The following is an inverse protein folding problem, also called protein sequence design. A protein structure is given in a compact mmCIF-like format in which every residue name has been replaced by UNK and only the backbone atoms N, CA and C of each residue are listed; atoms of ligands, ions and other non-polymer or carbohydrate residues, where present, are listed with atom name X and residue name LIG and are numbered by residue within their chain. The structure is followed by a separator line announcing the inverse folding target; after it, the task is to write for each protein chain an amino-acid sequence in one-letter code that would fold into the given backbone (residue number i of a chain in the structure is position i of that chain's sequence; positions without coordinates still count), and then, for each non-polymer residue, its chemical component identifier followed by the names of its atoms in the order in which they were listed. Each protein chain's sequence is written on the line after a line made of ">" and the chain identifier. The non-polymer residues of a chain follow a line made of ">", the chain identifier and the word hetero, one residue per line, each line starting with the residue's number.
data_IF_333307455741
#
_entry.id   IF_333307455741
#
_cell.length_a   1.000
_cell.length_b   1.000
_cell.length_c   1.000
_cell.angle_alpha   90.00
_cell.angle_beta   90.00
_cell.angle_gamma   90.00
#
_symmetry.space_group_name_H-M   'P 1'
#
loop_
_entity.id
_entity.type
_entity.pdbx_description
1 polymer ?
#
# COMPACT_ATOMS: atom_id res chain seq x y z
N UNK A 1 -19.28 5.23 76.47
CA UNK A 1 -19.78 4.68 75.33
C UNK A 1 -19.23 5.53 74.63
N UNK A 2 -17.96 5.09 73.82
CA UNK A 2 -17.24 5.52 72.40
C UNK A 2 -17.69 4.48 71.58
N UNK A 3 -18.20 5.40 70.19
CA UNK A 3 -18.43 4.71 69.05
C UNK A 3 -16.86 5.25 67.99
N UNK A 4 -16.16 4.17 67.80
CA UNK A 4 -14.89 4.48 66.26
C UNK A 4 -15.36 3.92 65.52
N UNK A 5 -15.69 4.76 64.66
CA UNK A 5 -15.89 4.92 63.52
C UNK A 5 -14.89 4.53 62.53
N UNK A 6 -14.70 3.55 61.83
CA UNK A 6 -13.68 2.78 60.91
C UNK A 6 -13.79 3.17 59.44
N UNK A 7 -13.47 4.14 59.08
CA UNK A 7 -13.22 4.85 57.47
C UNK A 7 -12.04 3.89 56.88
N UNK A 8 -13.39 3.16 55.41
CA UNK A 8 -12.97 2.20 54.97
C UNK A 8 -12.57 2.99 53.60
N UNK A 9 -10.93 3.08 53.27
CA UNK A 9 -10.82 3.42 52.30
C UNK A 9 -10.58 2.11 50.62
N UNK A 10 -11.71 2.61 50.18
CA UNK A 10 -11.41 1.81 48.99
C UNK A 10 -10.73 2.55 47.92
N UNK A 11 -9.97 2.07 47.75
CA UNK A 11 -8.54 2.21 46.89
C UNK A 11 -9.23 1.95 45.03
N UNK A 12 -9.29 2.51 44.57
CA UNK A 12 -10.30 2.21 42.99
C UNK A 12 -8.55 1.79 42.14
N UNK A 13 -8.16 0.86 41.94
CA UNK A 13 -6.95 0.21 41.03
C UNK A 13 -7.82 0.99 39.22
N UNK A 14 -7.30 1.64 39.01
CA UNK A 14 -7.39 1.80 37.35
C UNK A 14 -6.78 1.18 36.72
N UNK A 15 -7.20 -0.12 36.07
CA UNK A 15 -6.50 -1.35 35.20
C UNK A 15 -6.52 0.12 34.07
N UNK A 16 -5.32 0.64 33.96
CA UNK A 16 -4.54 0.71 32.58
C UNK A 16 -4.18 -0.38 31.57
N UNK A 17 -5.61 -0.92 30.74
CA UNK A 17 -5.01 -1.40 29.70
C UNK A 17 -4.39 -0.88 28.28
N UNK A 18 -3.33 -1.87 28.37
CA UNK A 18 -2.66 -0.71 27.50
C UNK A 18 -2.75 -1.04 25.95
N UNK A 19 -3.12 0.13 25.55
CA UNK A 19 -3.78 0.19 24.16
C UNK A 19 -2.37 0.62 23.01
N UNK A 20 -2.44 -1.12 22.88
CA UNK A 20 -1.48 -1.49 21.81
C UNK A 20 -1.96 -0.44 20.37
N UNK A 21 -0.64 0.24 19.81
CA UNK A 21 -0.56 0.99 18.86
C UNK A 21 -0.72 0.40 17.47
N UNK A 22 -1.94 0.20 17.22
CA UNK A 22 -2.19 -0.33 16.45
C UNK A 22 -1.13 0.05 14.92
N UNK A 23 -0.30 -0.54 14.28
CA UNK A 23 0.22 0.19 13.19
C UNK A 23 -0.12 0.64 12.54
N UNK A 24 -0.04 1.56 12.20
CA UNK A 24 -0.99 2.26 11.44
C UNK A 24 -0.07 2.34 9.86
N UNK A 25 -1.40 1.99 8.78
CA UNK A 25 -0.80 2.03 7.38
C UNK A 25 -0.66 3.58 6.65
N UNK A 26 0.82 3.84 6.66
CA UNK A 26 0.81 5.09 6.38
C UNK A 26 0.93 5.33 4.44
N UNK A 27 1.04 6.00 3.69
CA UNK A 27 1.57 6.17 2.31
C UNK A 27 2.86 6.31 2.66
N UNK A 28 3.45 5.68 1.41
CA UNK A 28 4.95 5.79 0.71
C UNK A 28 5.69 6.98 0.94
N UNK A 29 6.70 7.51 1.09
CA UNK A 29 7.52 8.66 0.79
C UNK A 29 7.28 9.71 1.42
N UNK A 30 6.45 9.18 2.40
CA UNK A 30 6.67 10.38 3.73
C UNK A 30 5.27 10.93 3.92
N UNK A 31 4.77 10.85 2.71
CA UNK A 31 3.10 11.37 2.59
C UNK A 31 2.11 10.92 3.88
N UNK A 32 0.96 11.31 3.95
CA UNK A 32 0.17 11.46 5.01
C UNK A 32 -1.42 11.02 4.12
N UNK A 33 -2.00 10.31 4.26
CA UNK A 33 -3.89 10.14 4.06
C UNK A 33 -3.97 11.62 4.20
N UNK A 34 -4.90 12.18 2.86
CA UNK A 34 -5.81 13.11 3.14
C UNK A 34 -4.79 14.46 2.69
N UNK A 35 -3.48 14.20 2.30
CA UNK A 35 -2.25 15.17 2.05
C UNK A 35 -3.04 16.16 0.81
N UNK A 36 -3.10 17.56 0.36
CA UNK A 36 -3.75 18.06 -0.52
C UNK A 36 -2.37 17.86 -1.78
N UNK A 37 -3.06 18.35 -2.99
CA UNK A 37 -2.51 17.95 -4.72
C UNK A 37 -0.87 18.85 -4.08
N UNK A 38 -1.55 19.89 -3.81
CA UNK A 38 0.27 21.19 -3.55
C UNK A 38 1.14 20.40 -2.93
N UNK A 39 1.06 19.71 -1.56
CA UNK A 39 2.03 19.17 -0.65
C UNK A 39 2.44 18.36 -1.41
N UNK A 40 1.86 17.07 -2.36
CA UNK A 40 2.28 16.07 -2.76
C UNK A 40 3.67 16.51 -4.12
N UNK A 41 2.99 17.43 -4.79
CA UNK A 41 3.84 18.05 -5.49
C UNK A 41 5.10 18.70 -5.18
N UNK A 42 5.07 19.56 -4.06
CA UNK A 42 5.95 20.10 -3.69
C UNK A 42 7.38 19.25 -3.35
N UNK A 43 6.79 17.85 -2.36
CA UNK A 43 7.70 16.60 -2.06
C UNK A 43 7.86 15.94 -3.70
N UNK A 44 7.23 16.13 -4.68
CA UNK A 44 7.94 15.66 -5.64
C UNK A 44 8.74 16.18 -6.52
N UNK A 45 8.97 17.47 -6.61
CA UNK A 45 9.51 18.29 -6.82
C UNK A 45 10.77 18.04 -5.93
N UNK A 46 11.02 18.32 -5.00
CA UNK A 46 12.14 18.20 -3.71
C UNK A 46 13.36 17.49 -4.67
N UNK A 47 12.18 15.75 -4.35
CA UNK A 47 12.71 14.79 -4.98
C UNK A 47 13.23 14.40 -6.24
N UNK A 48 12.95 15.42 -7.13
CA UNK A 48 13.65 15.63 -8.67
C UNK A 48 12.06 14.70 -9.45
N UNK A 49 11.65 13.96 -8.85
CA UNK A 49 10.13 13.69 -9.44
C UNK A 49 9.82 13.88 -10.51
N UNK A 50 9.06 13.76 -11.90
CA UNK A 50 8.67 14.05 -12.50
C UNK A 50 6.87 13.73 -12.92
N UNK A 51 6.04 14.39 -12.74
CA UNK A 51 4.54 14.20 -13.49
C UNK A 51 4.14 14.46 -14.35
N UNK A 52 4.27 13.14 -15.15
CA UNK A 52 4.16 12.90 -16.60
C UNK A 52 2.71 12.81 -17.31
N UNK A 53 1.40 12.33 -16.19
CA UNK A 53 0.35 12.43 -16.48
C UNK A 53 -0.65 12.56 -15.48
N UNK A 54 -1.53 13.34 -15.43
CA UNK A 54 -2.55 13.98 -14.51
C UNK A 54 -3.94 13.91 -15.64
N UNK A 55 -4.72 12.75 -14.35
CA UNK A 55 -6.32 12.47 -15.05
C UNK A 55 -6.92 12.89 -14.28
N UNK A 56 -8.24 13.70 -14.61
CA UNK A 56 -9.47 14.48 -13.46
C UNK A 56 -10.64 13.74 -14.04
N UNK A 57 -11.14 12.67 -13.54
CA UNK A 57 -12.71 12.61 -13.22
C UNK A 57 -13.71 12.80 -12.58
N UNK A 58 -14.34 13.92 -12.70
CA UNK A 58 -15.35 14.65 -11.63
C UNK A 58 -14.44 14.87 -10.20
N UNK A 59 -14.81 14.58 -9.02
CA UNK A 59 -13.83 14.67 -8.32
C UNK A 59 -12.60 13.41 -7.37
N UNK A 60 -11.94 12.84 -8.64
CA UNK A 60 -10.86 12.16 -8.61
C UNK A 60 -10.06 12.67 -9.32
N UNK A 61 -9.13 12.73 -8.96
CA UNK A 61 -7.77 12.91 -9.73
C UNK A 61 -6.44 12.09 -9.70
N UNK A 62 -6.08 11.68 -10.68
CA UNK A 62 -4.88 10.24 -10.82
C UNK A 62 -3.45 11.08 -11.29
N UNK A 63 -2.27 11.17 -10.74
CA UNK A 63 -1.35 11.95 -11.38
C UNK A 63 -0.60 10.59 -11.43
N UNK A 64 0.41 10.62 -12.68
CA UNK A 64 1.70 9.52 -12.75
C UNK A 64 2.53 10.31 -12.88
N UNK A 65 3.67 9.66 -11.50
CA UNK A 65 4.67 10.00 -11.60
C UNK A 65 6.05 9.45 -12.34
N UNK A 66 6.81 9.72 -12.49
CA UNK A 66 8.40 8.89 -12.71
C UNK A 66 9.53 9.62 -12.17
N UNK A 67 10.31 8.97 -11.73
CA UNK A 67 11.85 9.31 -11.14
C UNK A 67 11.72 9.34 -9.63
N UNK A 68 10.86 8.97 -8.70
CA UNK A 68 11.21 8.69 -7.54
C UNK A 68 11.74 7.22 -7.34
N UNK A 69 12.83 7.98 -6.55
CA UNK A 69 14.22 6.54 -6.46
C UNK A 69 14.10 5.56 -5.59
N UNK A 70 13.41 4.09 -6.47
CA UNK A 70 13.31 2.91 -5.35
C UNK A 70 13.59 1.88 -6.53
N UNK A 71 14.64 0.61 -6.07
CA UNK A 71 14.89 -0.11 -7.05
C UNK A 71 14.06 -1.29 -7.80
N UNK A 72 13.88 -0.54 -8.99
CA UNK A 72 12.84 -1.64 -9.84
C UNK A 72 11.17 -0.54 -10.00
N UNK A 73 11.46 0.53 -9.22
CA UNK A 73 10.04 1.43 -9.08
C UNK A 73 10.20 2.37 -10.58
N UNK A 74 9.28 2.00 -11.32
CA UNK A 74 9.06 2.67 -12.57
C UNK A 74 8.07 3.97 -12.87
N UNK A 75 6.84 3.20 -12.39
CA UNK A 75 6.03 4.70 -12.11
C UNK A 75 5.32 4.48 -10.60
N UNK A 76 4.51 5.52 -10.13
CA UNK A 76 4.09 5.82 -9.14
C UNK A 76 2.53 6.63 -8.95
N UNK A 77 1.60 6.12 -9.13
CA UNK A 77 -0.55 6.68 -9.47
C UNK A 77 -0.19 7.18 -8.08
N UNK A 78 -0.66 8.48 -7.73
CA UNK A 78 -1.27 9.16 -7.06
C UNK A 78 -2.81 9.16 -6.86
N UNK A 79 -3.60 8.44 -6.13
CA UNK A 79 -4.72 9.07 -6.79
C UNK A 79 -5.55 10.07 -5.70
N UNK A 80 -6.17 11.24 -5.80
CA UNK A 80 -6.79 12.29 -4.85
C UNK A 80 -8.33 12.16 -5.17
N UNK A 81 -9.04 12.32 -3.74
CA UNK A 81 -10.66 12.27 -4.44
C UNK A 81 -10.97 13.19 -3.20
N UNK A 82 -11.74 15.12 -3.63
CA UNK A 82 -11.60 15.77 -2.86
C UNK A 82 -10.87 16.41 -2.84
N UNK A 83 -9.87 16.45 -3.64
CA UNK A 83 -8.17 17.27 -3.24
C UNK A 83 -7.78 16.58 -2.03
N UNK A 84 -7.73 15.37 -1.49
CA UNK A 84 -7.19 14.74 -0.73
C UNK A 84 -6.84 13.35 -1.17
N UNK A 85 -4.92 12.79 -1.00
CA UNK A 85 -4.47 11.65 -1.07
C UNK A 85 -5.06 10.44 -0.53
N UNK A 86 -5.56 9.29 -1.28
CA UNK A 86 -6.13 8.02 -1.08
C UNK A 86 -5.78 7.40 -1.11
N UNK A 87 -4.69 7.21 -2.00
CA UNK A 87 -4.32 5.73 -2.68
C UNK A 87 -2.49 6.31 -3.27
N UNK A 88 -1.95 4.95 -2.95
CA UNK A 88 -0.47 5.51 -3.89
C UNK A 88 -0.33 4.16 -4.47
N UNK A 89 -0.12 4.20 -5.18
CA UNK A 89 0.27 2.53 -6.27
C UNK A 89 1.24 2.59 -6.42
N UNK A 90 2.51 2.09 -6.08
CA UNK A 90 3.56 1.96 -6.51
C UNK A 90 4.06 0.85 -7.72
N UNK A 91 4.62 0.60 -8.98
CA UNK A 91 4.60 -0.26 -9.76
C UNK A 91 6.29 -0.78 -10.01
N UNK A 92 6.08 -1.76 -10.00
CA UNK A 92 7.91 -2.09 -10.24
C UNK A 92 8.05 -2.83 -11.48
N UNK A 93 9.30 -3.19 -12.51
CA UNK A 93 9.05 -3.81 -13.58
C UNK A 93 10.70 -3.84 -13.41
N UNK A 94 11.24 -5.27 -13.89
CA UNK A 94 12.81 -5.90 -13.71
C UNK A 94 12.55 -6.51 -15.23
N UNK A 95 13.02 -5.77 -16.15
CA UNK A 95 12.88 -6.13 -17.68
C UNK A 95 13.64 -7.36 -17.91
N UNK A 96 14.65 -7.48 -17.25
CA UNK A 96 15.72 -8.52 -17.56
C UNK A 96 15.87 -10.00 -16.64
N UNK A 97 14.46 -9.97 -15.36
CA UNK A 97 14.75 -10.78 -14.93
C UNK A 97 13.33 -11.99 -15.22
N UNK A 98 13.59 -13.39 -14.33
CA UNK A 98 13.38 -14.47 -14.49
C UNK A 98 11.93 -14.12 -14.06
N UNK A 99 10.83 -15.51 -14.83
CA UNK A 99 9.48 -15.17 -14.20
C UNK A 99 10.09 -15.72 -12.11
N UNK A 100 10.88 -16.99 -12.49
CA UNK A 100 11.23 -17.24 -10.93
C UNK A 100 11.49 -16.43 -10.26
N UNK A 101 12.65 -15.33 -10.31
CA UNK A 101 12.93 -14.09 -9.28
C UNK A 101 11.78 -13.00 -9.23
N UNK A 102 10.79 -13.11 -10.33
CA UNK A 102 9.52 -12.10 -9.78
C UNK A 102 9.10 -13.06 -8.89
N UNK A 103 8.57 -14.37 -8.90
CA UNK A 103 7.85 -14.89 -8.17
C UNK A 103 8.41 -14.86 -6.56
N UNK A 104 9.82 -14.42 -6.66
CA UNK A 104 10.42 -15.03 -5.03
C UNK A 104 10.71 -13.43 -4.41
N UNK A 105 10.52 -12.42 -5.54
CA UNK A 105 10.74 -10.98 -5.06
C UNK A 105 9.11 -10.83 -4.36
N UNK A 106 8.18 -11.17 -5.06
CA UNK A 106 6.53 -11.17 -4.86
C UNK A 106 6.40 -11.87 -3.04
N UNK A 107 7.18 -13.14 -2.92
CA UNK A 107 7.21 -13.81 -1.76
C UNK A 107 7.77 -13.16 -1.13
N UNK A 108 8.84 -12.51 -1.10
CA UNK A 108 9.38 -11.77 -0.33
C UNK A 108 8.64 -10.28 0.03
N UNK A 109 8.46 -9.92 -0.30
CA UNK A 109 7.83 -8.60 0.29
C UNK A 109 6.59 -8.95 0.49
N UNK A 110 5.39 -10.36 -0.07
CA UNK A 110 4.84 -10.85 0.88
C UNK A 110 5.15 -11.40 2.46
N UNK A 111 6.21 -12.06 2.57
CA UNK A 111 6.34 -12.29 3.74
C UNK A 111 6.70 -11.15 4.53
N UNK A 112 6.99 -10.08 4.19
CA UNK A 112 7.67 -8.80 5.02
C UNK A 112 6.29 -8.33 5.47
N UNK A 113 5.03 -8.38 4.67
CA UNK A 113 4.27 -7.49 4.81
C UNK A 113 3.29 -8.29 6.05
N UNK A 114 3.47 -9.66 5.58
CA UNK A 114 2.80 -10.73 6.76
C UNK A 114 3.41 -10.51 8.13
N UNK A 115 4.25 -10.24 8.12
CA UNK A 115 5.05 -9.90 9.16
C UNK A 115 4.75 -8.95 10.35
N UNK A 116 4.36 -8.01 9.48
CA UNK A 116 4.03 -6.65 9.79
C UNK A 116 2.26 -6.34 10.11
N UNK A 117 1.85 -7.23 9.16
CA UNK A 117 0.13 -6.54 9.63
C UNK A 117 -0.78 -8.00 9.49
N UNK A 118 0.10 -8.72 9.99
CA UNK A 118 -0.98 -10.37 9.84
C UNK A 118 -0.63 -10.79 8.40
N UNK A 119 -1.18 -12.11 8.51
CA UNK A 119 -0.94 -13.56 7.20
C UNK A 119 -2.40 -12.18 6.06
N UNK A 120 -1.87 -11.84 4.91
CA UNK A 120 -2.63 -11.29 3.93
C UNK A 120 -3.81 -12.00 3.39
N UNK A 121 -4.65 -11.87 3.12
CA UNK A 121 -5.79 -12.82 2.25
C UNK A 121 -5.74 -13.04 0.95
N UNK A 122 -5.49 -14.04 0.23
CA UNK A 122 -5.63 -14.00 -1.32
C UNK A 122 -6.50 -13.95 -1.88
N UNK A 123 -6.45 -12.40 -2.58
CA UNK A 123 -7.55 -11.95 -3.70
C UNK A 123 -7.77 -12.50 -5.18
N UNK A 124 -6.99 -12.39 -5.50
CA UNK A 124 -6.98 -13.07 -7.26
C UNK A 124 -6.11 -14.12 -7.12
N UNK A 125 -6.30 -15.33 -8.11
CA UNK A 125 -4.98 -16.16 -8.48
C UNK A 125 -6.13 -16.53 -9.43
N UNK A 126 -5.81 -16.01 -10.94
CA UNK A 126 -6.04 -16.07 -12.30
C UNK A 126 -4.57 -16.56 -13.49
N UNK A 127 -5.27 -17.50 -13.97
CA UNK A 127 -4.17 -17.74 -15.37
C UNK A 127 -5.32 -18.00 -16.78
N UNK A 128 -5.44 -16.81 -17.08
CA UNK A 128 -6.05 -17.07 -18.23
C UNK A 128 -5.04 -17.09 -19.79
N UNK A 129 -5.73 -17.91 -20.64
CA UNK A 129 -5.44 -17.55 -22.10
C UNK A 129 -6.38 -17.21 -22.91
N UNK A 130 -5.96 -16.25 -24.17
CA UNK A 130 -7.06 -15.53 -24.45
C UNK A 130 -6.24 -15.56 -25.66
N UNK A 131 -6.83 -16.19 -27.30
CA UNK A 131 -5.98 -16.16 -28.01
C UNK A 131 -4.23 -16.58 -28.06
N UNK A 132 -3.31 -15.94 -28.13
CA UNK A 132 -2.03 -16.07 -27.86
C UNK A 132 -1.58 -15.59 -26.77
N UNK A 133 -2.10 -14.87 -26.27
CA UNK A 133 -1.53 -14.24 -24.49
C UNK A 133 -1.75 -15.32 -23.29
N UNK A 134 -0.85 -15.28 -22.97
CA UNK A 134 -0.95 -16.04 -21.72
C UNK A 134 -0.78 -14.92 -20.44
N UNK A 135 -2.05 -14.47 -20.22
CA UNK A 135 -1.58 -13.83 -18.81
C UNK A 135 -2.23 -14.53 -17.27
N UNK A 136 -1.16 -13.48 -16.18
CA UNK A 136 -1.06 -14.47 -15.04
C UNK A 136 -1.70 -12.91 -14.20
N UNK A 137 -2.27 -13.14 -13.02
CA UNK A 137 -2.75 -12.66 -11.98
C UNK A 137 -2.75 -13.03 -10.56
N UNK A 138 -1.71 -12.86 -9.41
CA UNK A 138 -1.53 -13.31 -8.16
C UNK A 138 -1.91 -11.63 -7.12
N UNK A 139 -3.15 -12.17 -6.16
CA UNK A 139 -2.85 -10.84 -5.34
C UNK A 139 -3.23 -10.75 -4.15
N UNK A 140 -2.83 -10.55 -3.27
CA UNK A 140 -2.72 -10.67 -1.60
C UNK A 140 -3.25 -8.82 -1.17
N UNK A 141 -4.02 -9.24 0.11
CA UNK A 141 -4.32 -8.11 0.58
C UNK A 141 -4.36 -7.99 1.59
N UNK A 142 -4.43 -6.80 2.82
CA UNK A 142 -3.79 -6.34 3.94
C UNK A 142 -5.15 -5.75 4.88
N UNK A 143 -6.19 -5.77 5.45
CA UNK A 143 -6.88 -4.66 6.40
C UNK A 143 -5.96 -3.94 7.25
N UNK A 144 -5.90 -2.69 7.77
CA UNK A 144 -5.20 -2.22 8.76
C UNK A 144 -5.80 -0.87 8.92
N UNK A 145 -6.82 -1.22 9.92
CA UNK A 145 -7.70 -0.38 10.10
C UNK A 145 -8.24 -0.31 9.20
N UNK A 146 -8.42 1.82 9.17
CA UNK A 146 -9.32 2.25 7.69
C UNK A 146 -8.47 2.04 6.39
N UNK A 147 -7.35 1.63 6.69
CA UNK A 147 -6.46 1.40 5.56
C UNK A 147 -5.93 0.35 4.55
N UNK A 148 -5.83 -0.12 3.60
CA UNK A 148 -5.52 -1.38 2.99
C UNK A 148 -4.68 -1.08 2.06
N UNK A 149 -3.78 -2.52 2.02
CA UNK A 149 -2.13 -2.24 1.43
C UNK A 149 -2.67 -3.86 0.62
N UNK A 150 -2.60 -3.74 -0.89
CA UNK A 150 -1.95 -4.40 -2.10
C UNK A 150 -1.10 -5.04 -2.22
N UNK A 151 -0.88 -6.43 -2.61
CA UNK A 151 0.23 -6.51 -3.61
C UNK A 151 -0.47 -7.52 -4.35
N UNK A 152 0.06 -7.07 -5.52
CA UNK A 152 -0.30 -8.06 -7.24
C UNK A 152 1.16 -8.16 -7.97
N UNK A 153 0.94 -9.20 -8.82
CA UNK A 153 2.09 -10.26 -9.35
C UNK A 153 1.03 -9.72 -10.97
N UNK A 154 1.52 -8.96 -11.80
CA UNK A 154 0.75 -9.41 -13.32
C UNK A 154 1.88 -9.55 -14.03
N UNK A 155 1.35 -10.66 -15.27
CA UNK A 155 2.19 -10.88 -16.39
C UNK A 155 1.22 -10.89 -17.58
N UNK A 156 1.36 -10.66 -18.80
CA UNK A 156 1.37 -10.71 -20.15
C UNK A 156 2.29 -11.44 -21.21
N UNK A 157 1.98 -12.85 -21.68
CA UNK A 157 3.14 -13.36 -22.51
C UNK A 157 2.61 -13.85 -23.88
N UNK A 158 3.09 -12.98 -24.70
CA UNK A 158 2.91 -13.48 -26.26
C UNK A 158 4.42 -13.54 -26.94
N UNK A 159 4.97 -14.50 -26.99
CA UNK A 159 6.61 -14.63 -27.86
C UNK A 159 6.33 -13.59 -29.17
N UNK A 160 7.30 -13.23 -29.07
CA UNK A 160 8.78 -12.68 -27.69
C UNK A 160 8.36 -11.60 -27.09
N UNK A 161 7.51 -11.43 -27.00
CA UNK A 161 7.11 -10.44 -25.79
C UNK A 161 6.70 -10.60 -24.99
N UNK A 162 7.06 -10.48 -23.51
CA UNK A 162 6.69 -10.09 -22.65
C UNK A 162 6.74 -8.97 -21.36
N UNK A 163 5.60 -8.96 -20.75
CA UNK A 163 5.22 -8.42 -20.10
C UNK A 163 5.22 -8.28 -18.47
N UNK A 164 5.61 -8.23 -17.38
CA UNK A 164 5.76 -8.38 -16.14
C UNK A 164 5.92 -7.50 -15.23
N UNK A 165 4.64 -7.26 -14.04
CA UNK A 165 5.00 -6.07 -13.16
C UNK A 165 4.72 -6.82 -11.59
N UNK A 166 5.16 -5.78 -10.73
CA UNK A 166 5.00 -6.25 -9.19
C UNK A 166 4.02 -4.98 -8.73
N UNK A 167 2.55 -4.56 -8.35
CA UNK A 167 2.20 -3.69 -8.25
C UNK A 167 1.83 -3.79 -6.19
N UNK A 168 2.26 -2.53 -5.57
CA UNK A 168 2.11 -2.56 -3.82
C UNK A 168 1.45 -1.04 -4.19
N UNK A 169 0.00 -1.05 -3.20
CA UNK A 169 -0.80 -0.66 -3.51
C UNK A 169 -1.48 -0.21 -2.09
N UNK A 170 -1.44 1.31 -1.75
CA UNK A 170 -1.75 1.98 -0.68
C UNK A 170 -2.95 2.77 -0.53
N UNK A 171 -4.33 2.30 0.06
CA UNK A 171 -5.37 2.83 0.15
C UNK A 171 -5.85 3.37 1.70
N UNK A 172 -5.76 4.55 1.55
CA UNK A 172 -7.26 5.29 2.84
C UNK A 172 -8.54 4.82 2.07
N UNK A 173 -9.30 4.10 3.33
CA UNK A 173 -10.86 3.86 2.76
C UNK A 173 -12.18 4.56 3.16
#
# INVERSE_FOLDING_TARGET
>A
MTRRLVAGLFLLLAATTPVVAMNELLPPFGFRWGDPPRRVEAVLNGAKAKIVERKQDGSRSVWMVEGLVHPGLQRTLFTFKNDKLMEVELQYEYPDWSIERYNEQMGTVRRYFDGKYGVGKLVSRSRDTDTDIVQTLVGYQWMVGTTMLELFYFSAEKPPHTFRTITVDYKAL
#
